data_IF_687786509286
#
_entry.id   IF_687786509286
#
_cell.length_a   1.000
_cell.length_b   1.000
_cell.length_c   1.000
_cell.angle_alpha   90.00
_cell.angle_beta   90.00
_cell.angle_gamma   90.00
#
_symmetry.space_group_name_H-M   'P 1'
#
loop_
_entity.id
_entity.type
_entity.pdbx_description
1 polymer ?
#
# COMPACT_ATOMS: atom_id res chain seq x y z
N UNK A 1 -28.89 35.51 -12.39
CA UNK A 1 -27.90 35.35 -13.76
C UNK A 1 -26.57 36.07 -13.28
N UNK A 2 -26.39 36.84 -13.11
CA UNK A 2 -24.87 37.53 -13.38
C UNK A 2 -23.62 36.62 -12.25
N UNK A 3 -24.12 35.97 -10.80
CA UNK A 3 -23.05 35.51 -10.62
C UNK A 3 -22.73 33.76 -11.08
N UNK A 4 -23.94 33.01 -11.45
CA UNK A 4 -23.35 31.82 -12.12
C UNK A 4 -22.26 32.34 -13.12
N UNK A 5 -22.68 33.25 -13.96
CA UNK A 5 -21.53 33.42 -15.22
C UNK A 5 -20.28 33.53 -14.67
N UNK A 6 -20.17 34.26 -13.93
CA UNK A 6 -18.78 35.01 -13.03
C UNK A 6 -18.08 33.79 -12.45
N UNK A 7 -18.84 32.46 -11.70
CA UNK A 7 -18.38 31.99 -11.26
C UNK A 7 -17.92 30.47 -12.12
N UNK A 8 -18.47 30.69 -13.47
CA UNK A 8 -18.29 29.47 -14.69
C UNK A 8 -16.85 30.22 -15.21
N UNK A 9 -17.12 31.53 -15.75
CA UNK A 9 -15.59 31.91 -15.79
C UNK A 9 -14.35 31.45 -14.96
N UNK A 10 -14.44 31.64 -13.75
CA UNK A 10 -13.47 31.87 -12.54
C UNK A 10 -13.21 30.25 -12.77
N UNK A 11 -14.28 29.18 -12.89
CA UNK A 11 -13.72 27.61 -13.01
C UNK A 11 -13.38 27.37 -14.63
N UNK A 12 -13.96 28.02 -15.27
CA UNK A 12 -13.01 27.73 -16.52
C UNK A 12 -11.21 28.16 -16.73
N UNK A 13 -11.33 29.14 -15.94
CA UNK A 13 -9.88 29.95 -15.97
C UNK A 13 -8.94 29.10 -15.17
N UNK A 14 -9.57 28.51 -14.32
CA UNK A 14 -8.67 27.73 -13.30
C UNK A 14 -8.46 26.49 -13.50
N UNK A 15 -9.27 26.19 -14.47
CA UNK A 15 -8.95 25.06 -15.04
C UNK A 15 -8.57 24.73 -16.00
N UNK A 16 -8.28 25.66 -17.51
CA UNK A 16 -7.19 26.02 -18.05
C UNK A 16 -5.90 26.22 -17.55
N UNK A 17 -5.59 26.67 -16.38
CA UNK A 17 -4.41 27.23 -15.49
C UNK A 17 -4.09 25.73 -15.46
N UNK A 18 -4.80 24.86 -14.31
CA UNK A 18 -4.33 23.33 -14.37
C UNK A 18 -3.89 22.78 -15.13
N UNK A 19 -4.66 22.75 -16.57
CA UNK A 19 -4.26 21.70 -17.59
C UNK A 19 -2.77 22.58 -18.69
N UNK A 20 -2.73 23.89 -18.29
CA UNK A 20 -1.50 24.59 -19.02
C UNK A 20 -0.03 24.47 -18.00
N UNK A 21 -0.27 23.98 -16.93
CA UNK A 21 0.40 24.00 -15.98
C UNK A 21 0.83 22.63 -15.87
N UNK A 22 0.22 21.63 -15.86
CA UNK A 22 0.36 19.75 -16.13
C UNK A 22 1.41 20.19 -17.33
N UNK A 23 3.04 20.84 -17.46
CA UNK A 23 3.88 20.01 -18.35
C UNK A 23 4.06 18.69 -17.88
N UNK A 24 3.79 18.17 -18.23
CA UNK A 24 4.83 16.70 -18.93
C UNK A 24 5.74 16.83 -17.95
N UNK A 25 5.23 16.22 -16.67
CA UNK A 25 6.82 15.96 -16.38
C UNK A 25 7.72 14.69 -16.51
N UNK A 26 8.43 14.53 -17.33
CA UNK A 26 9.13 13.70 -18.12
C UNK A 26 9.62 12.43 -16.91
N UNK A 27 9.17 12.97 -15.75
CA UNK A 27 9.63 11.88 -14.40
C UNK A 27 8.37 12.24 -13.38
N UNK A 28 7.20 11.69 -13.36
CA UNK A 28 6.49 11.91 -11.99
C UNK A 28 7.13 10.80 -11.24
N UNK A 29 8.15 11.12 -10.17
CA UNK A 29 8.41 9.99 -9.52
C UNK A 29 7.49 9.02 -9.02
N UNK A 30 7.80 7.65 -9.77
CA UNK A 30 6.59 6.30 -9.12
C UNK A 30 5.97 6.75 -7.87
N UNK A 31 5.19 6.02 -7.32
CA UNK A 31 4.31 6.63 -6.36
C UNK A 31 4.90 5.41 -5.60
N UNK A 32 5.13 5.44 -4.05
CA UNK A 32 5.64 4.42 -3.05
C UNK A 32 4.23 3.77 -2.47
N UNK A 33 4.39 2.65 -3.38
CA UNK A 33 3.16 1.00 -2.57
C UNK A 33 3.54 0.56 -1.65
N UNK A 34 2.82 0.95 -0.06
CA UNK A 34 3.17 0.32 0.91
C UNK A 34 3.11 -1.38 0.86
N UNK A 35 4.02 -2.40 1.51
CA UNK A 35 3.65 -3.78 1.36
C UNK A 35 2.21 -4.32 1.78
N UNK A 36 1.14 -4.94 1.79
CA UNK A 36 0.07 -5.22 1.46
C UNK A 36 -0.61 -6.70 0.99
N UNK A 37 -1.71 -6.18 0.54
CA UNK A 37 -2.30 -6.91 -0.95
C UNK A 37 -1.98 -6.33 -1.84
N UNK A 38 -1.34 -7.51 -3.10
CA UNK A 38 -0.90 -7.47 -4.28
C UNK A 38 -1.79 -7.02 -5.35
N UNK A 39 -2.91 -8.00 -4.96
CA UNK A 39 -4.10 -7.76 -6.06
C UNK A 39 -4.80 -6.54 -5.83
N UNK A 40 -4.95 -6.13 -4.62
CA UNK A 40 -5.46 -4.78 -4.61
C UNK A 40 -4.54 -3.60 -5.37
N UNK A 41 -3.34 -3.55 -5.38
CA UNK A 41 -2.50 -2.64 -5.41
C UNK A 41 -2.21 -2.53 -6.83
N UNK A 42 -2.30 -3.95 -7.57
CA UNK A 42 -2.26 -4.12 -9.02
C UNK A 42 -2.88 -3.53 -9.54
N UNK A 43 -4.28 -3.73 -9.25
CA UNK A 43 -5.88 -2.98 -9.61
C UNK A 43 -5.76 -1.73 -9.42
N UNK A 44 -5.54 -1.01 -8.72
CA UNK A 44 -5.24 0.25 -8.47
C UNK A 44 -4.09 1.00 -9.72
N UNK A 45 -3.08 0.49 -9.63
CA UNK A 45 -2.09 0.61 -10.18
C UNK A 45 -2.25 0.68 -11.24
N UNK A 46 -3.01 -0.22 -12.43
CA UNK A 46 -3.34 -0.38 -13.39
C UNK A 46 -4.58 1.03 -14.19
N UNK A 47 -5.64 0.86 -12.86
CA UNK A 47 -6.81 1.31 -13.14
C UNK A 47 -5.89 3.11 -13.01
N UNK A 48 -4.81 3.33 -12.66
CA UNK A 48 -3.89 4.88 -12.47
C UNK A 48 -3.23 4.91 -13.81
N UNK A 49 -3.20 4.41 -14.37
CA UNK A 49 -2.44 4.15 -16.11
C UNK A 49 -0.92 3.45 -15.80
N UNK A 50 -0.37 3.21 -14.54
CA UNK A 50 0.78 2.72 -14.02
C UNK A 50 1.15 1.41 -14.13
N UNK A 51 2.02 1.29 -15.18
CA UNK A 51 2.66 -0.28 -15.71
C UNK A 51 2.87 -0.93 -14.34
N UNK A 52 2.42 -2.02 -14.49
CA UNK A 52 2.95 -3.32 -13.43
C UNK A 52 3.53 -4.51 -13.68
N UNK A 53 4.39 -5.14 -13.39
CA UNK A 53 4.93 -6.31 -13.81
C UNK A 53 4.62 -6.95 -11.93
N UNK A 54 4.13 -8.42 -12.53
CA UNK A 54 3.76 -9.31 -11.19
C UNK A 54 4.70 -10.65 -12.25
N UNK A 55 5.04 -11.10 -10.85
CA UNK A 55 5.81 -12.67 -11.33
C UNK A 55 4.40 -13.83 -10.92
N UNK A 56 2.91 -13.17 -11.03
CA UNK A 56 2.11 -14.16 -11.13
C UNK A 56 0.95 -14.14 -12.02
N UNK A 57 0.88 -15.55 -12.29
CA UNK A 57 -0.10 -15.52 -13.40
C UNK A 57 -1.67 -15.19 -13.01
N UNK A 58 -1.95 -13.60 -13.03
CA UNK A 58 -2.84 -12.95 -12.27
C UNK A 58 -4.44 -13.95 -12.21
N UNK A 59 -4.56 -14.87 -11.85
CA UNK A 59 -6.22 -15.23 -11.11
C UNK A 59 -6.43 -14.75 -9.98
N UNK A 60 -7.16 -13.43 -10.32
CA UNK A 60 -8.10 -12.43 -9.45
C UNK A 60 -9.20 -13.61 -9.00
N UNK A 61 -9.72 -14.53 -9.55
CA UNK A 61 -10.27 -15.58 -9.03
C UNK A 61 -10.22 -16.23 -8.02
N UNK A 62 -9.56 -16.34 -7.11
CA UNK A 62 -9.18 -17.17 -6.19
C UNK A 62 -9.80 -16.32 -4.42
N UNK A 63 -10.36 -15.01 -4.95
CA UNK A 63 -11.12 -14.11 -3.95
C UNK A 63 -9.79 -14.19 -2.40
N UNK A 64 -8.66 -15.33 -2.37
CA UNK A 64 -7.94 -14.87 -1.21
C UNK A 64 -6.91 -14.26 -1.50
N UNK A 65 -6.85 -12.97 -0.58
CA UNK A 65 -5.63 -11.88 -0.44
C UNK A 65 -4.22 -12.40 -0.79
N UNK A 66 -3.08 -12.04 -1.94
CA UNK A 66 -2.02 -12.04 -1.69
C UNK A 66 -1.27 -11.01 -1.40
N UNK A 67 -0.67 -11.62 -0.44
CA UNK A 67 0.35 -10.77 0.16
C UNK A 67 1.77 -10.36 -0.40
N UNK A 68 2.24 -9.32 -0.31
CA UNK A 68 3.53 -8.91 -0.92
C UNK A 68 4.07 -7.57 -0.96
N UNK A 69 5.29 -6.99 -1.87
CA UNK A 69 5.62 -5.98 -1.62
C UNK A 69 5.67 -5.32 -2.97
N UNK A 70 5.92 -4.25 -3.58
CA UNK A 70 6.07 -3.53 -4.40
C UNK A 70 7.43 -2.68 -4.77
N UNK A 71 7.86 -2.66 -5.57
CA UNK A 71 9.12 -1.77 -5.79
C UNK A 71 9.35 -1.29 -7.33
N UNK A 72 9.66 -0.16 -7.22
CA UNK A 72 9.37 0.57 -8.12
C UNK A 72 11.35 0.46 -9.12
N UNK A 73 10.40 0.15 -10.42
CA UNK A 73 11.72 -0.24 -11.54
C UNK A 73 11.78 0.00 -13.12
N UNK A 74 12.04 1.42 -12.85
CA UNK A 74 12.37 2.39 -14.08
C UNK A 74 11.16 2.50 -15.21
N UNK A 75 9.92 3.03 -14.42
CA UNK A 75 8.92 3.44 -15.23
C UNK A 75 8.12 2.49 -15.11
N UNK A 76 7.69 1.31 -14.16
CA UNK A 76 6.99 0.19 -13.96
C UNK A 76 7.12 0.12 -12.34
N UNK A 77 6.21 -0.39 -11.69
CA UNK A 77 6.38 -1.09 -10.65
C UNK A 77 6.07 -2.46 -10.54
N UNK A 78 7.15 -2.97 -10.11
CA UNK A 78 7.35 -4.45 -9.60
C UNK A 78 6.80 -5.04 -8.60
N UNK A 79 6.25 -5.77 -8.45
CA UNK A 79 5.00 -6.53 -7.28
C UNK A 79 4.98 -8.40 -7.50
N UNK A 80 5.96 -8.12 -6.17
CA UNK A 80 6.26 -9.66 -5.55
C UNK A 80 5.47 -10.28 -4.43
N UNK A 81 4.77 -11.44 -4.67
CA UNK A 81 4.74 -11.92 -3.46
C UNK A 81 5.76 -12.53 -2.42
N UNK A 82 5.02 -11.88 -1.17
CA UNK A 82 5.91 -11.95 0.00
C UNK A 82 5.88 -13.66 0.44
N UNK A 83 6.58 -14.63 1.11
CA UNK A 83 6.31 -16.31 1.45
C UNK A 83 5.66 -16.02 2.32
N UNK A 84 4.70 -16.64 1.81
CA UNK A 84 3.63 -17.05 3.10
C UNK A 84 4.27 -17.60 4.15
N UNK A 85 4.44 -17.69 5.72
CA UNK A 85 4.71 -18.89 6.43
C UNK A 85 3.18 -19.61 6.34
N UNK A 86 3.48 -21.08 6.43
CA UNK A 86 2.26 -22.04 7.06
C UNK A 86 1.34 -21.70 7.98
N UNK A 87 -0.04 -22.27 8.06
CA UNK A 87 -1.16 -21.41 8.95
C UNK A 87 -0.94 -21.28 9.96
N UNK A 88 0.18 -22.27 10.55
CA UNK A 88 0.39 -22.44 12.09
C UNK A 88 1.63 -21.91 12.29
N UNK A 89 1.85 -20.97 11.59
CA UNK A 89 3.31 -20.08 11.94
C UNK A 89 2.95 -18.41 11.71
N UNK A 90 3.62 -17.68 12.62
CA UNK A 90 3.44 -16.29 12.69
C UNK A 90 4.05 -15.77 10.94
N UNK A 91 3.88 -14.66 10.83
CA UNK A 91 3.41 -14.03 9.65
C UNK A 91 4.48 -13.05 9.30
N UNK A 92 5.50 -12.74 8.67
CA UNK A 92 6.34 -11.38 8.84
C UNK A 92 5.11 -9.74 8.41
N UNK A 93 4.84 -9.22 9.04
CA UNK A 93 4.27 -7.92 8.72
C UNK A 93 4.84 -7.08 8.90
N UNK A 94 6.20 -6.58 8.65
CA UNK A 94 7.13 -5.74 8.77
C UNK A 94 7.17 -5.10 7.41
N UNK A 95 6.99 -3.68 7.60
CA UNK A 95 6.78 -2.66 6.56
C UNK A 95 5.29 -2.67 6.00
N UNK A 96 4.55 -3.53 6.73
CA UNK A 96 2.70 -3.55 6.29
C UNK A 96 2.13 -2.30 6.92
N UNK A 97 0.90 -1.66 6.61
CA UNK A 97 0.65 -0.60 7.51
C UNK A 97 -0.75 -1.29 8.17
N UNK A 98 -1.09 -0.71 9.58
CA UNK A 98 -1.65 -1.24 10.46
C UNK A 98 -2.49 -2.37 10.24
N UNK A 99 -3.73 -1.67 9.80
CA UNK A 99 -4.67 -2.44 8.86
C UNK A 99 -4.39 -4.03 8.51
N UNK A 100 -3.48 -3.89 7.38
CA UNK A 100 -3.13 -5.02 6.83
C UNK A 100 -2.51 -6.03 7.41
N UNK A 101 -1.64 -5.54 8.91
CA UNK A 101 -0.67 -6.49 9.29
C UNK A 101 -2.00 -7.09 10.13
N UNK A 102 -2.53 -6.52 10.81
CA UNK A 102 -3.81 -6.86 12.27
C UNK A 102 -4.76 -8.13 11.50
N UNK A 103 -5.16 -7.97 10.43
CA UNK A 103 -6.22 -8.72 9.12
C UNK A 103 -4.64 -10.03 9.04
N UNK A 104 -4.05 -9.83 9.15
CA UNK A 104 -3.20 -10.79 8.78
C UNK A 104 -2.69 -11.86 9.73
N UNK A 105 -2.65 -11.06 11.09
CA UNK A 105 -2.12 -12.01 12.09
C UNK A 105 -3.41 -12.33 12.78
N UNK A 106 -4.95 -11.60 12.94
CA UNK A 106 -6.03 -12.28 13.63
C UNK A 106 -7.00 -13.39 12.53
N UNK A 107 -6.80 -12.97 11.60
CA UNK A 107 -7.27 -14.00 10.60
C UNK A 107 -6.42 -15.32 10.92
N UNK A 108 -5.27 -15.70 11.41
CA UNK A 108 -4.67 -16.64 12.00
C UNK A 108 -4.87 -16.84 13.77
N UNK A 109 -5.66 -16.31 13.81
CA UNK A 109 -5.98 -16.36 15.75
C UNK A 109 -5.05 -15.81 16.82
N UNK A 110 -4.07 -15.32 15.90
CA UNK A 110 -2.88 -14.45 16.74
C UNK A 110 -4.10 -12.91 17.35
N UNK A 111 -3.93 -12.43 18.78
CA UNK A 111 -4.25 -11.49 19.23
C UNK A 111 -3.19 -10.24 19.00
N UNK A 112 -3.69 -9.02 18.19
CA UNK A 112 -2.80 -7.90 18.04
C UNK A 112 -2.63 -6.54 18.91
N UNK A 113 -1.85 -5.84 19.66
CA UNK A 113 -1.83 -5.14 20.25
C UNK A 113 -0.84 -4.04 19.24
N UNK A 114 -1.31 -3.26 19.00
CA UNK A 114 -0.72 -1.92 18.62
C UNK A 114 -0.06 -0.50 19.17
N UNK A 115 1.47 -0.22 18.90
CA UNK A 115 2.20 0.67 19.41
C UNK A 115 2.70 1.18 18.61
N UNK A 116 2.02 3.03 18.63
CA UNK A 116 2.36 3.75 17.27
C UNK A 116 1.74 4.54 16.66
N UNK A 117 1.86 4.83 15.53
CA UNK A 117 1.40 5.06 14.17
C UNK A 117 2.18 5.07 12.79
N UNK A 118 1.65 4.64 11.89
CA UNK A 118 2.19 4.62 10.55
C UNK A 118 2.13 2.93 10.13
N UNK A 119 3.66 2.60 9.55
CA UNK A 119 3.81 1.03 9.06
C UNK A 119 4.25 0.74 10.49
N UNK A 120 4.36 -1.11 10.36
CA UNK A 120 4.84 -2.05 11.50
C UNK A 120 6.54 -2.03 10.99
N UNK A 121 7.04 -0.99 12.10
CA UNK A 121 8.71 -1.41 12.11
C UNK A 121 9.06 -2.96 13.13
N UNK A 122 8.49 -3.12 13.72
CA UNK A 122 8.55 -4.12 14.49
C UNK A 122 7.89 -5.11 14.96
N UNK A 123 7.81 -6.69 15.07
CA UNK A 123 6.59 -6.89 15.51
C UNK A 123 7.25 -7.97 17.06
N UNK A 124 6.72 -8.51 18.05
CA UNK A 124 6.90 -8.92 18.74
C UNK A 124 7.67 -10.20 18.82
N UNK A 125 6.58 -11.32 18.15
CA UNK A 125 6.92 -12.61 17.61
C UNK A 125 8.13 -12.76 16.35
N UNK A 126 8.82 -13.56 16.41
CA UNK A 126 9.47 -13.81 15.26
C UNK A 126 8.47 -14.46 14.36
N UNK A 127 8.79 -13.91 12.74
CA UNK A 127 8.06 -14.56 11.59
C UNK A 127 8.57 -16.25 11.60
N UNK A 128 7.75 -16.59 10.84
CA UNK A 128 8.01 -18.45 10.85
C UNK A 128 7.79 -19.05 12.09
N UNK A 129 7.87 -19.01 13.13
CA UNK A 129 7.67 -19.61 14.64
C UNK A 129 6.18 -20.28 14.69
N UNK A 130 6.31 -21.39 15.29
CA UNK A 130 4.25 -21.57 15.60
C UNK A 130 3.89 -20.85 16.74
N UNK A 131 2.63 -20.58 16.80
CA UNK A 131 2.19 -20.20 18.17
C UNK A 131 1.00 -20.95 18.32
N UNK A 132 0.17 -20.79 19.67
CA UNK A 132 -1.04 -20.89 20.53
C UNK A 132 -2.00 -20.40 19.44
N UNK A 133 -3.54 -20.64 19.58
CA UNK A 133 -4.18 -19.62 19.07
C UNK A 133 -4.62 -19.01 20.27
N UNK A 134 -4.74 -17.60 20.16
CA UNK A 134 -4.73 -16.85 21.05
C UNK A 134 -3.76 -16.03 21.79
N UNK A 135 -2.32 -16.18 21.74
CA UNK A 135 -0.90 -15.47 21.71
C UNK A 135 -1.44 -14.39 21.17
N UNK A 136 -0.63 -13.28 21.91
CA UNK A 136 -0.59 -11.82 21.68
C UNK A 136 0.56 -11.55 21.12
N UNK A 137 0.46 -10.85 19.75
CA UNK A 137 1.37 -10.20 19.05
C UNK A 137 1.54 -8.43 19.03
N UNK A 138 2.62 -7.98 19.90
CA UNK A 138 2.50 -6.43 19.67
C UNK A 138 3.19 -6.15 18.70
N UNK A 139 2.96 -5.41 17.71
CA UNK A 139 2.73 -4.68 16.69
C UNK A 139 3.94 -2.83 16.92
N UNK A 140 5.11 -2.65 16.91
CA UNK A 140 5.66 -1.51 16.60
C UNK A 140 5.46 -0.61 15.56
N UNK A 141 4.67 0.85 15.29
CA UNK A 141 4.51 1.69 14.22
C UNK A 141 5.21 2.62 14.19
N UNK A 142 5.80 3.22 13.41
CA UNK A 142 6.74 4.62 13.46
C UNK A 142 5.76 4.98 11.91
N UNK A 143 6.16 6.31 11.82
CA UNK A 143 5.52 7.03 10.61
C UNK A 143 7.27 7.77 10.11
N UNK A 144 7.95 6.68 8.92
CA UNK A 144 9.24 7.39 8.54
C UNK A 144 9.26 8.07 7.98
N UNK A 145 9.97 9.11 8.00
CA UNK A 145 10.40 10.68 7.88
C UNK A 145 10.74 10.92 6.52
N UNK A 146 11.18 9.61 5.69
CA UNK A 146 11.11 9.43 4.38
C UNK A 146 10.17 9.26 3.40
N UNK A 147 8.87 9.24 4.34
CA UNK A 147 7.55 9.34 3.30
C UNK A 147 7.15 11.05 3.57
N UNK A 148 7.66 11.72 4.11
CA UNK A 148 7.14 12.94 4.38
C UNK A 148 8.55 13.80 3.59
N UNK A 149 9.25 13.82 3.32
CA UNK A 149 10.04 14.30 2.34
C UNK A 149 10.23 14.30 0.96
N UNK A 150 9.31 13.10 0.78
CA UNK A 150 9.17 13.30 -0.97
C UNK A 150 8.07 13.74 -0.89
N UNK A 151 6.90 14.99 -0.29
CA UNK A 151 4.97 15.40 -0.58
C UNK A 151 5.91 16.59 0.09
N UNK A 152 7.16 17.51 -0.04
CA UNK A 152 7.98 18.69 -0.27
C UNK A 152 8.40 18.92 -1.10
#
# INVERSE_FOLDING_TARGET
MVFHNIAEGVMAKDLALEITQAKKADSDPMPYVKPGNILAADYVLRNLGIKTRADWNGSYASGNPIWGVCSNEGGSVRVERKPQHGKAQIPDVRGMGARDAVYMLESRGVKVRLSGRGKVVSQSLAPGHTFKKGTVCVLHLEVTDKELKKIV
#
